data_IF_988221776979
#
_entry.id   IF_988221776979
#
_cell.length_a   1.000
_cell.length_b   1.000
_cell.length_c   1.000
_cell.angle_alpha   90.00
_cell.angle_beta   90.00
_cell.angle_gamma   90.00
#
_symmetry.space_group_name_H-M   'P 1'
#
loop_
_entity.id
_entity.type
_entity.pdbx_description
1 polymer ?
#
# COMPACT_ATOMS: atom_id res chain seq x y z
N UNK A 1 -13.20 3.16 15.71
CA UNK A 1 -12.12 2.66 15.23
C UNK A 1 -10.89 1.94 15.49
N UNK A 2 -10.47 0.83 16.03
CA UNK A 2 -10.03 0.64 16.97
C UNK A 2 -8.44 0.32 16.31
N UNK A 3 -7.52 1.33 16.64
CA UNK A 3 -5.94 1.55 15.67
C UNK A 3 -5.13 0.52 16.11
N UNK A 4 -4.25 0.33 14.83
CA UNK A 4 -3.42 -0.60 14.92
C UNK A 4 -2.77 -0.71 16.73
N UNK A 5 -2.33 -1.61 17.45
CA UNK A 5 -1.31 -1.79 18.77
C UNK A 5 0.34 -1.82 18.35
N UNK A 6 0.89 -1.23 18.20
CA UNK A 6 2.44 -1.01 17.71
C UNK A 6 3.34 -2.04 18.75
N UNK A 7 2.80 -2.46 19.71
CA UNK A 7 3.21 -3.20 20.52
C UNK A 7 2.79 -4.37 20.38
N UNK A 8 1.83 -4.92 19.19
CA UNK A 8 1.77 -6.02 18.52
C UNK A 8 3.06 -6.23 17.83
N UNK A 9 4.05 -5.65 17.49
CA UNK A 9 5.40 -5.46 16.53
C UNK A 9 6.06 -6.15 17.67
N UNK A 10 6.01 -6.08 18.79
CA UNK A 10 7.19 -6.25 19.49
C UNK A 10 7.06 -8.26 19.59
N UNK A 11 8.48 -8.59 19.20
CA UNK A 11 9.01 -9.82 18.71
C UNK A 11 8.62 -10.45 17.80
N UNK A 12 8.26 -9.50 16.84
CA UNK A 12 8.41 -9.64 14.85
C UNK A 12 9.49 -9.76 14.41
N UNK A 13 9.79 -11.06 13.47
CA UNK A 13 11.19 -11.10 13.20
C UNK A 13 10.57 -9.85 11.70
N UNK A 14 11.63 -8.82 11.99
CA UNK A 14 11.84 -7.92 10.78
C UNK A 14 12.95 -8.08 9.72
N UNK A 15 12.94 -7.81 8.69
CA UNK A 15 13.68 -7.95 7.79
C UNK A 15 14.04 -7.34 6.61
N UNK A 16 15.67 -7.47 6.25
CA UNK A 16 15.85 -6.22 5.27
C UNK A 16 15.65 -6.52 4.11
N UNK A 17 15.20 -5.12 3.16
CA UNK A 17 14.83 -5.95 1.54
C UNK A 17 15.23 -4.55 0.69
N UNK A 18 16.51 -4.95 -0.01
CA UNK A 18 16.70 -4.20 -1.66
C UNK A 18 15.78 -4.51 -2.44
N UNK A 19 15.32 -3.64 -3.17
CA UNK A 19 13.91 -4.17 -4.25
C UNK A 19 14.18 -2.79 -4.92
N UNK A 20 13.55 -3.24 -6.42
CA UNK A 20 12.90 -2.28 -7.46
C UNK A 20 11.35 -2.13 -7.29
N UNK A 21 11.25 -1.05 -6.93
CA UNK A 21 9.96 -0.86 -7.07
C UNK A 21 8.92 -0.21 -7.90
N UNK A 22 7.78 -0.29 -8.93
CA UNK A 22 6.97 0.83 -9.61
C UNK A 22 5.88 1.67 -9.11
N UNK A 23 6.04 2.65 -9.18
CA UNK A 23 4.48 3.17 -8.89
C UNK A 23 4.13 4.18 -10.44
N UNK A 24 2.89 4.57 -10.28
CA UNK A 24 2.20 5.36 -11.04
C UNK A 24 2.11 6.84 -10.23
N UNK A 25 2.49 8.34 -11.19
CA UNK A 25 2.09 9.12 -10.70
C UNK A 25 1.76 10.13 -11.86
N UNK A 26 0.79 10.95 -11.49
CA UNK A 26 0.21 12.38 -11.92
C UNK A 26 1.41 12.73 -12.10
N UNK A 27 1.26 13.35 -13.94
CA UNK A 27 2.29 14.17 -14.22
C UNK A 27 2.77 15.42 -13.53
N UNK A 28 4.09 15.68 -13.26
CA UNK A 28 4.08 16.92 -12.43
C UNK A 28 4.52 17.10 -11.06
N UNK A 29 4.08 15.83 -10.50
CA UNK A 29 4.59 15.46 -8.81
C UNK A 29 5.80 14.40 -9.04
N UNK A 30 6.38 14.44 -7.71
CA UNK A 30 7.67 14.16 -7.50
C UNK A 30 7.16 12.11 -6.83
N UNK A 31 7.60 11.89 -7.62
CA UNK A 31 7.41 10.48 -7.92
C UNK A 31 7.95 9.28 -6.16
N UNK A 32 9.16 10.67 -5.42
CA UNK A 32 9.36 10.52 -4.12
C UNK A 32 8.61 10.74 -3.10
N UNK A 33 7.26 11.94 -3.51
CA UNK A 33 6.31 12.39 -2.31
C UNK A 33 5.61 11.35 -1.87
N UNK A 34 5.73 10.95 -0.53
CA UNK A 34 4.52 10.57 0.24
C UNK A 34 3.11 11.41 0.77
N UNK A 35 3.24 12.77 0.81
CA UNK A 35 2.07 13.76 1.17
C UNK A 35 0.89 13.54 1.28
N UNK A 36 0.43 12.89 -0.20
CA UNK A 36 -1.18 12.45 -0.41
C UNK A 36 -1.53 11.21 0.43
N UNK A 37 -0.39 10.09 0.79
CA UNK A 37 -0.76 9.15 1.94
C UNK A 37 -1.26 9.98 2.90
N UNK A 38 0.24 10.10 3.23
CA UNK A 38 -0.09 11.29 4.70
C UNK A 38 -1.43 11.70 5.13
N UNK A 39 -1.95 12.91 3.53
CA UNK A 39 -3.22 13.36 3.89
C UNK A 39 -4.08 12.46 4.13
N UNK A 40 -4.60 11.75 3.46
CA UNK A 40 -5.73 10.76 2.99
C UNK A 40 -5.67 9.51 3.31
N UNK A 41 -4.60 9.10 3.87
CA UNK A 41 -4.16 7.71 4.54
C UNK A 41 -3.88 6.91 2.98
N UNK A 42 -4.29 5.57 3.39
CA UNK A 42 -4.05 4.53 2.61
C UNK A 42 -4.33 3.08 3.23
N UNK A 43 -3.74 1.56 2.72
CA UNK A 43 -4.39 -0.01 3.19
C UNK A 43 -3.37 0.11 3.84
N UNK A 44 -2.30 0.56 4.24
CA UNK A 44 -1.57 0.28 5.22
C UNK A 44 -0.83 1.76 6.03
N UNK A 45 -1.62 2.49 5.62
CA UNK A 45 -1.21 3.80 6.84
C UNK A 45 -2.28 4.49 7.18
N UNK A 46 -2.69 5.57 8.18
CA UNK A 46 -3.79 5.89 8.67
C UNK A 46 -3.76 7.43 7.93
N UNK A 47 -4.76 8.27 8.15
CA UNK A 47 -4.85 9.23 7.67
C UNK A 47 -4.35 10.41 8.48
N UNK A 48 -3.73 11.90 7.66
CA UNK A 48 -3.04 12.33 8.95
C UNK A 48 -1.74 11.71 9.77
N UNK A 49 -0.86 11.26 9.25
CA UNK A 49 -0.33 10.53 10.05
C UNK A 49 1.53 10.50 9.66
N UNK A 50 2.15 9.51 8.89
CA UNK A 50 3.15 9.51 8.24
C UNK A 50 3.39 9.70 6.59
N UNK A 51 4.14 10.41 5.98
CA UNK A 51 4.22 10.35 4.23
C UNK A 51 4.68 8.51 4.42
N UNK A 52 3.49 7.97 3.25
CA UNK A 52 4.05 6.77 2.75
C UNK A 52 4.08 6.56 0.93
N UNK A 53 5.14 5.49 0.65
CA UNK A 53 4.92 5.35 -0.82
C UNK A 53 4.76 4.01 -1.25
N UNK A 54 3.56 4.06 -2.24
CA UNK A 54 3.09 2.69 -2.43
C UNK A 54 3.73 1.97 -3.67
N UNK A 55 4.60 1.25 -3.69
CA UNK A 55 5.46 0.33 -4.81
C UNK A 55 4.53 -1.22 -5.04
N UNK A 56 4.72 -1.28 -6.26
CA UNK A 56 4.54 -2.45 -7.10
C UNK A 56 5.93 -3.23 -7.47
N UNK A 57 5.78 -4.81 -6.93
CA UNK A 57 7.31 -5.41 -7.57
C UNK A 57 7.40 -5.42 -9.28
N UNK A 58 5.84 -5.28 -9.71
CA UNK A 58 5.73 -5.60 -11.19
C UNK A 58 4.91 -4.11 -11.67
N UNK A 59 5.20 -4.00 -13.63
CA UNK A 59 4.53 -2.76 -13.87
C UNK A 59 2.84 -3.42 -13.95
N UNK A 60 2.49 -4.53 -14.21
CA UNK A 60 1.21 -5.40 -14.03
C UNK A 60 0.37 -4.37 -13.14
N UNK A 61 1.69 -5.02 -11.55
CA UNK A 61 0.37 -4.41 -10.22
C UNK A 61 0.15 -3.27 -10.31
N UNK A 62 0.79 -1.75 -10.76
CA UNK A 62 0.50 -0.93 -10.86
C UNK A 62 -0.41 -0.47 -12.14
N UNK A 63 0.04 -1.31 -12.89
CA UNK A 63 -1.61 -0.96 -13.91
C UNK A 63 -2.94 -1.46 -13.40
N UNK A 64 -2.71 -2.40 -12.02
CA UNK A 64 -3.95 -3.40 -11.43
C UNK A 64 -4.28 -2.50 -10.61
N UNK A 65 -3.49 -1.71 -9.86
CA UNK A 65 -3.81 -0.74 -8.53
C UNK A 65 -4.62 0.62 -9.46
N UNK A 66 -4.00 0.80 -10.63
CA UNK A 66 -4.47 2.11 -11.05
C UNK A 66 -5.93 1.60 -11.47
N UNK A 67 -6.26 0.66 -11.61
CA UNK A 67 -7.65 0.35 -12.01
C UNK A 67 -8.43 0.20 -10.85
N UNK A 68 -8.12 -0.34 -9.90
CA UNK A 68 -8.26 -0.48 -8.50
C UNK A 68 -8.55 0.85 -7.57
N UNK A 69 -7.84 2.11 -8.17
CA UNK A 69 -7.81 2.73 -7.96
C UNK A 69 -9.36 3.88 -8.75
N UNK A 70 -9.13 3.56 -9.74
CA UNK A 70 -10.53 4.59 -10.51
C UNK A 70 -11.82 3.55 -10.20
N UNK A 71 -11.87 2.28 -9.58
CA UNK A 71 -13.14 1.43 -9.40
C UNK A 71 -13.65 2.35 -7.67
N UNK A 72 -12.36 2.50 -7.08
CA UNK A 72 -12.50 3.16 -5.84
C UNK A 72 -13.14 4.35 -5.82
N UNK A 73 -13.05 5.34 -7.00
CA UNK A 73 -13.40 6.56 -7.51
C UNK A 73 -14.23 6.60 -8.02
N UNK A 74 -15.33 5.29 -8.52
CA UNK A 74 -16.59 5.21 -9.14
C UNK A 74 -16.23 5.85 -10.78
N UNK A 75 -14.98 5.97 -11.52
CA UNK A 75 -13.99 6.35 -12.62
C UNK A 75 -13.45 5.44 -13.26
N UNK A 76 -13.87 5.72 -14.73
CA UNK A 76 -12.72 4.79 -15.37
C UNK A 76 -11.67 5.42 -15.24
N UNK A 77 -10.78 3.91 -15.61
CA UNK A 77 -8.96 4.14 -15.73
C UNK A 77 -8.67 5.46 -16.74
N UNK A 78 -9.21 5.97 -17.79
CA UNK A 78 -8.80 6.68 -18.70
C UNK A 78 -9.35 8.07 -18.16
N UNK A 79 -10.29 8.07 -17.22
CA UNK A 79 -9.88 9.65 -16.53
C UNK A 79 -8.84 9.32 -15.93
N UNK A 80 -8.37 8.91 -14.90
CA UNK A 80 -6.78 8.81 -14.43
C UNK A 80 -6.12 9.32 -15.45
N UNK A 81 -5.78 8.99 -16.62
CA UNK A 81 -4.75 9.04 -17.56
C UNK A 81 -4.63 10.84 -18.04
N UNK A 82 -3.27 11.04 -18.41
CA UNK A 82 -2.08 10.49 -18.20
C UNK A 82 -1.51 10.13 -16.85
N UNK A 83 -0.65 9.39 -16.62
CA UNK A 83 0.01 8.77 -15.67
C UNK A 83 1.62 8.35 -16.20
N UNK A 84 2.73 8.42 -15.28
CA UNK A 84 3.87 8.48 -15.68
C UNK A 84 4.08 7.38 -14.49
N UNK A 85 5.00 6.61 -15.20
CA UNK A 85 5.24 5.19 -14.37
C UNK A 85 6.93 5.24 -13.78
N UNK A 86 7.27 5.47 -12.73
CA UNK A 86 8.16 5.62 -11.89
C UNK A 86 8.93 3.80 -11.55
N UNK A 87 10.38 3.67 -11.95
CA UNK A 87 11.20 2.46 -11.00
C UNK A 87 12.08 3.51 -9.96
N UNK A 88 11.47 2.91 -8.70
CA UNK A 88 12.74 3.57 -7.76
C UNK A 88 12.78 1.74 -6.90
N UNK A 89 14.29 2.20 -6.82
CA UNK A 89 15.36 1.47 -5.96
C UNK A 89 15.16 1.44 -4.75
N UNK A 90 15.00 1.13 -3.64
CA UNK A 90 14.62 0.76 -2.25
C UNK A 90 15.79 0.17 -1.85
N UNK A 91 16.49 0.25 -0.40
CA UNK A 91 16.94 -0.59 0.26
C UNK A 91 16.81 -0.05 1.36
N UNK A 92 16.13 -1.06 1.93
CA UNK A 92 15.11 -0.13 3.66
C UNK A 92 15.68 -1.99 4.62
N UNK A 93 15.71 -1.47 5.56
CA UNK A 93 16.27 -1.79 7.15
C UNK A 93 14.67 -2.01 7.58
N UNK A 94 14.46 -2.88 8.30
CA UNK A 94 13.37 -3.45 9.17
C UNK A 94 11.96 -3.34 8.93
N UNK A 95 11.40 -4.41 7.79
CA UNK A 95 10.90 -4.29 7.24
C UNK A 95 9.77 -5.48 7.85
N UNK A 96 8.10 -5.07 7.81
CA UNK A 96 7.26 -6.31 7.90
C UNK A 96 7.37 -6.84 7.11
N UNK A 97 7.50 -8.49 7.21
CA UNK A 97 7.13 -9.23 5.87
C UNK A 97 6.06 -9.95 6.18
N UNK A 98 4.44 -9.28 5.37
CA UNK A 98 3.44 -10.01 5.45
C UNK A 98 2.90 -10.58 3.69
N UNK A 99 4.01 -10.99 2.53
CA UNK A 99 3.91 -11.92 1.61
C UNK A 99 3.46 -13.20 2.26
N UNK A 100 3.38 -13.53 2.87
CA UNK A 100 3.17 -14.57 3.59
C UNK A 100 2.12 -14.71 5.26
N UNK A 101 0.91 -14.01 4.14
CA UNK A 101 -0.25 -14.04 5.46
C UNK A 101 -0.75 -14.66 6.53
N UNK A 102 -0.44 -16.03 6.19
CA UNK A 102 -1.01 -16.97 6.67
C UNK A 102 0.45 -16.88 8.28
N UNK A 103 1.96 -16.91 8.14
CA UNK A 103 2.83 -16.84 8.65
C UNK A 103 2.91 -15.57 9.66
N UNK A 104 2.61 -14.40 8.83
CA UNK A 104 2.69 -13.37 9.69
C UNK A 104 1.20 -12.75 10.51
N UNK A 105 0.31 -13.76 10.40
CA UNK A 105 -1.18 -13.58 11.37
C UNK A 105 -0.13 -14.36 12.43
N UNK A 106 0.12 -15.51 12.68
CA UNK A 106 0.88 -16.20 13.25
C UNK A 106 1.07 -15.37 14.54
N UNK A 107 2.25 -14.57 13.76
CA UNK A 107 3.02 -13.91 14.93
C UNK A 107 2.85 -12.34 15.34
N UNK A 108 1.56 -12.15 14.34
CA UNK A 108 0.32 -10.96 15.36
C UNK A 108 -0.71 -11.64 15.75
N UNK A 109 -0.39 -11.55 17.04
CA UNK A 109 -0.53 -11.87 18.45
C UNK A 109 -2.53 -12.04 18.41
N UNK A 110 -3.10 -11.17 17.17
CA UNK A 110 -4.02 -11.71 16.70
C UNK A 110 -4.60 -10.60 15.34
N UNK A 111 -5.77 -11.13 14.30
CA UNK A 111 -6.20 -10.54 13.10
C UNK A 111 -6.34 -8.76 13.24
N UNK A 112 -5.18 -8.14 12.12
CA UNK A 112 -5.58 -7.26 12.42
C UNK A 112 -7.00 -6.69 12.17
N UNK A 113 -7.78 -5.54 13.03
CA UNK A 113 -8.83 -5.26 12.33
C UNK A 113 -9.08 -4.38 11.17
N UNK A 114 -7.81 -3.69 10.36
CA UNK A 114 -7.68 -3.23 9.00
C UNK A 114 -7.33 -4.02 7.75
N UNK A 115 -7.03 -5.45 8.45
CA UNK A 115 -7.35 -6.40 7.54
C UNK A 115 -8.88 -7.14 6.59
N UNK A 116 -9.88 -5.99 6.90
CA UNK A 116 -10.96 -6.18 6.66
C UNK A 116 -11.27 -6.53 4.83
N UNK A 117 -11.96 -7.44 4.93
CA UNK A 117 -11.68 -8.21 3.59
C UNK A 117 -12.55 -6.97 2.39
N UNK A 118 -12.18 -6.40 1.31
CA UNK A 118 -12.99 -5.75 0.18
C UNK A 118 -14.39 -6.72 -0.05
N UNK A 119 -15.43 -6.74 0.78
CA UNK A 119 -16.23 -7.42 0.63
C UNK A 119 -16.97 -6.98 -0.66
N UNK A 120 -17.03 -7.74 -2.08
CA UNK A 120 -17.71 -7.34 -3.32
C UNK A 120 -18.89 -7.57 -2.69
N UNK A 121 -19.38 -6.01 -2.68
CA UNK A 121 -20.83 -6.30 -2.88
C UNK A 121 -21.49 -7.37 -4.33
N UNK A 122 -22.33 -8.30 -3.94
CA UNK A 122 -22.96 -8.59 -5.58
C UNK A 122 -23.42 -7.71 -6.29
N UNK A 123 -23.45 -6.87 -7.26
CA UNK A 123 -24.08 -6.01 -8.04
C UNK A 123 -25.39 -6.69 -8.45
N UNK A 124 -26.83 -6.02 -7.58
CA UNK A 124 -27.91 -6.27 -8.38
C UNK A 124 -28.34 -6.06 -9.29
#
# INVERSE_FOLDING_TARGET
MAGFDPARLNGVDLVDLASVGHRHQAPGFDPRSGEGARRFGGRYNPPRSFPVIYLCLTRLCVAAELTRQAGRQSVQVEDLLPRELWSIATDLGRVLDLTNIQSALQQLSSRPTWFARETVSPSR
#
